data_IF_036279010922
#
_entry.id   IF_036279010922
#
_cell.length_a   1.000
_cell.length_b   1.000
_cell.length_c   1.000
_cell.angle_alpha   90.00
_cell.angle_beta   90.00
_cell.angle_gamma   90.00
#
_symmetry.space_group_name_H-M   'P 1'
#
loop_
_entity.id
_entity.type
_entity.pdbx_description
1 polymer ?
#
# COMPACT_ATOMS: atom_id res chain seq x y z
N UNK A 1 8.23 -19.81 -16.48
CA UNK A 1 9.11 -19.48 -17.12
C UNK A 1 9.81 -18.07 -16.82
N UNK A 2 10.76 -18.40 -16.15
CA UNK A 2 12.15 -18.06 -15.48
C UNK A 2 11.98 -16.52 -16.40
N UNK A 3 11.70 -14.99 -15.82
CA UNK A 3 12.99 -13.87 -16.64
C UNK A 3 13.63 -13.68 -16.73
N UNK A 4 14.59 -14.49 -16.75
CA UNK A 4 16.47 -14.31 -16.23
C UNK A 4 17.05 -14.33 -17.66
N UNK A 5 18.15 -13.42 -17.51
CA UNK A 5 19.39 -12.61 -18.04
C UNK A 5 18.96 -11.47 -18.73
N UNK A 6 17.77 -11.25 -19.73
CA UNK A 6 17.87 -9.94 -20.58
C UNK A 6 16.25 -8.98 -20.06
N UNK A 7 15.71 -9.93 -19.09
CA UNK A 7 14.97 -8.46 -19.29
C UNK A 7 14.41 -7.56 -18.05
N UNK A 8 14.81 -6.11 -18.76
CA UNK A 8 15.33 -5.54 -17.62
C UNK A 8 13.66 -5.43 -16.52
N UNK A 9 14.42 -4.70 -15.40
CA UNK A 9 14.10 -5.04 -13.84
C UNK A 9 12.24 -4.14 -13.93
N UNK A 10 12.77 -3.21 -14.84
CA UNK A 10 10.72 -2.22 -14.92
C UNK A 10 9.89 -3.38 -15.83
N UNK A 11 10.03 -3.89 -16.87
CA UNK A 11 9.55 -4.91 -17.31
C UNK A 11 9.01 -6.07 -16.06
N UNK A 12 9.77 -6.81 -15.30
CA UNK A 12 9.19 -7.39 -14.71
C UNK A 12 8.62 -7.27 -13.41
N UNK A 13 8.63 -5.40 -12.88
CA UNK A 13 7.60 -5.14 -12.03
C UNK A 13 6.31 -4.62 -12.71
N UNK A 14 6.40 -4.44 -13.86
CA UNK A 14 5.19 -3.90 -14.39
C UNK A 14 4.44 -5.66 -14.55
N UNK A 15 5.01 -6.37 -15.16
CA UNK A 15 4.23 -7.69 -15.02
C UNK A 15 4.02 -8.34 -13.82
N UNK A 16 4.66 -7.95 -12.64
CA UNK A 16 4.52 -8.68 -11.29
C UNK A 16 3.13 -7.98 -10.87
N UNK A 17 2.71 -6.47 -10.88
CA UNK A 17 1.99 -5.31 -10.55
C UNK A 17 1.21 -5.01 -11.38
N UNK A 18 1.66 -4.32 -12.55
CA UNK A 18 0.63 -3.78 -13.31
C UNK A 18 -0.71 -4.45 -14.07
N UNK A 19 0.19 -5.58 -14.66
CA UNK A 19 -0.18 -6.40 -15.46
C UNK A 19 -2.04 -6.84 -14.78
N UNK A 20 -2.98 -6.96 -15.58
CA UNK A 20 -4.25 -7.49 -15.43
C UNK A 20 -4.56 -8.41 -14.55
N UNK A 21 -3.44 -9.51 -14.35
CA UNK A 21 -3.36 -10.99 -13.80
C UNK A 21 -3.07 -10.26 -12.55
N UNK A 22 -2.13 -9.32 -12.28
CA UNK A 22 -1.52 -8.90 -11.47
C UNK A 22 -2.14 -7.65 -10.46
N UNK A 23 -3.28 -7.36 -10.81
CA UNK A 23 -4.47 -6.45 -10.10
C UNK A 23 -3.90 -5.50 -9.08
N UNK A 24 -2.66 -4.76 -9.28
CA UNK A 24 -2.03 -4.09 -7.85
C UNK A 24 -2.20 -4.70 -6.99
N UNK A 25 -1.21 -5.65 -6.47
CA UNK A 25 -0.62 -6.10 -6.04
C UNK A 25 0.07 -5.50 -4.73
N UNK A 26 -0.55 -5.58 -3.66
CA UNK A 26 0.33 -5.29 -2.37
C UNK A 26 2.10 -5.33 -2.81
N UNK A 27 2.91 -4.40 -2.03
CA UNK A 27 4.33 -4.40 -2.23
C UNK A 27 4.76 -5.84 -1.93
N UNK A 28 4.48 -6.90 -0.47
CA UNK A 28 4.39 -8.35 -0.16
C UNK A 28 3.97 -8.94 -0.96
N UNK A 29 3.08 -8.88 -1.50
CA UNK A 29 2.97 -9.95 -2.75
C UNK A 29 3.24 -9.80 -4.01
N UNK A 30 3.80 -8.17 -4.57
CA UNK A 30 5.01 -7.72 -5.97
C UNK A 30 6.15 -8.33 -5.15
N UNK A 31 6.63 -8.26 -4.37
CA UNK A 31 8.49 -8.72 -3.72
C UNK A 31 8.21 -10.83 -4.34
N UNK A 32 6.72 -11.13 -3.77
CA UNK A 32 6.72 -12.72 -3.69
C UNK A 32 7.35 -13.06 -5.12
N UNK A 33 5.97 -12.53 -6.38
CA UNK A 33 6.31 -12.59 -7.59
C UNK A 33 7.59 -12.07 -8.27
N UNK A 34 8.48 -11.41 -7.71
CA UNK A 34 9.45 -10.76 -8.17
C UNK A 34 10.54 -11.72 -7.59
N UNK A 35 10.46 -12.23 -6.98
CA UNK A 35 11.81 -13.39 -6.31
C UNK A 35 11.67 -14.39 -6.82
N UNK A 36 10.79 -15.17 -7.74
CA UNK A 36 10.98 -15.50 -8.65
C UNK A 36 11.44 -15.80 -10.33
N UNK A 37 11.65 -14.31 -10.43
CA UNK A 37 11.73 -13.85 -11.86
C UNK A 37 13.55 -12.77 -11.37
N UNK A 38 13.57 -12.53 -10.56
CA UNK A 38 14.93 -12.13 -10.61
C UNK A 38 15.56 -12.30 -9.30
N UNK A 39 17.16 -11.33 -9.53
CA UNK A 39 17.77 -12.11 -8.78
C UNK A 39 18.98 -10.89 -8.33
N UNK A 40 19.01 -9.44 -9.18
CA UNK A 40 20.04 -8.58 -8.83
C UNK A 40 20.37 -8.04 -7.77
N UNK A 41 21.09 -6.77 -7.89
CA UNK A 41 20.92 -6.45 -6.49
C UNK A 41 20.11 -5.47 -6.74
N UNK A 42 19.63 -4.48 -5.52
CA UNK A 42 18.79 -4.12 -5.04
C UNK A 42 17.18 -4.03 -5.48
N UNK A 43 16.70 -5.57 -6.47
CA UNK A 43 15.60 -5.23 -6.84
C UNK A 43 14.36 -5.61 -5.75
N UNK A 44 14.63 -5.51 -4.28
CA UNK A 44 13.85 -5.22 -3.30
C UNK A 44 13.24 -4.16 -2.97
N UNK A 45 14.21 -3.48 -3.44
CA UNK A 45 14.40 -1.55 -3.11
C UNK A 45 13.84 -0.89 -4.41
N UNK A 46 14.17 -1.67 -5.84
CA UNK A 46 12.65 -1.36 -7.33
C UNK A 46 11.47 -2.07 -6.92
N UNK A 47 11.48 -2.98 -6.21
CA UNK A 47 9.80 -3.10 -6.02
C UNK A 47 9.35 -2.15 -4.92
N UNK A 48 9.80 -1.82 -3.98
CA UNK A 48 9.46 -0.78 -2.83
C UNK A 48 9.36 0.45 -3.46
N UNK A 49 10.24 0.95 -3.78
CA UNK A 49 10.24 1.87 -4.75
C UNK A 49 8.97 2.13 -5.87
N UNK A 50 8.59 1.06 -6.82
CA UNK A 50 7.92 1.00 -7.93
C UNK A 50 6.78 0.75 -7.17
N UNK A 51 5.86 0.21 -6.13
CA UNK A 51 4.64 0.44 -5.46
C UNK A 51 4.78 1.79 -4.78
N UNK A 52 5.62 2.14 -3.99
CA UNK A 52 5.07 3.23 -3.32
C UNK A 52 5.08 4.40 -4.31
N UNK A 53 5.34 4.21 -6.12
CA UNK A 53 5.13 5.42 -7.07
C UNK A 53 3.87 5.34 -7.99
N UNK A 54 3.51 3.95 -7.42
CA UNK A 54 2.24 3.45 -8.38
C UNK A 54 0.90 4.85 -7.83
N UNK A 55 0.73 5.39 -9.16
CA UNK A 55 -0.48 6.25 -9.00
C UNK A 55 -1.91 5.66 -8.81
N UNK A 56 -2.10 4.31 -9.07
CA UNK A 56 -3.41 3.94 -9.04
C UNK A 56 -3.38 3.46 -7.71
N UNK A 57 -2.74 2.32 -6.96
CA UNK A 57 -2.32 2.17 -5.92
C UNK A 57 -2.43 3.27 -4.79
N UNK A 58 -1.50 4.77 -5.10
CA UNK A 58 -1.66 5.28 -3.70
C UNK A 58 -2.88 6.53 -3.85
N UNK A 59 -3.73 6.40 -5.00
CA UNK A 59 -5.20 6.71 -5.43
C UNK A 59 -6.27 6.29 -4.60
N UNK A 60 -6.02 4.54 -4.64
CA UNK A 60 -6.84 3.66 -3.86
C UNK A 60 -6.40 3.59 -2.72
N UNK A 61 -5.62 3.15 -1.69
CA UNK A 61 -5.13 2.86 -0.75
C UNK A 61 -4.53 4.25 0.04
N UNK A 62 -4.94 5.82 -0.64
CA UNK A 62 -4.62 6.59 0.37
C UNK A 62 -5.40 6.24 1.48
N UNK A 63 -4.25 6.92 2.89
CA UNK A 63 -4.79 6.83 4.45
C UNK A 63 -5.51 7.98 4.57
N UNK A 64 -7.14 7.21 4.42
CA UNK A 64 -8.61 8.00 4.76
C UNK A 64 -8.71 8.52 6.16
N UNK A 65 -9.08 10.09 6.53
CA UNK A 65 -8.87 10.66 7.64
C UNK A 65 -7.59 10.90 8.50
N UNK A 66 -7.79 11.90 9.16
CA UNK A 66 -6.38 12.25 10.45
C UNK A 66 -5.59 11.25 11.02
N UNK A 67 -4.61 11.36 11.11
CA UNK A 67 -3.92 10.72 11.97
C UNK A 67 -4.90 10.71 13.42
N UNK A 68 -5.55 9.53 13.40
CA UNK A 68 -6.30 9.07 15.02
C UNK A 68 -5.59 10.25 16.06
N UNK A 69 -5.97 11.22 16.40
CA UNK A 69 -5.42 11.64 17.72
C UNK A 69 -5.58 10.92 18.72
N UNK A 70 -5.28 11.10 20.16
CA UNK A 70 -5.34 10.89 21.58
C UNK A 70 -6.94 11.38 21.32
N UNK A 71 -7.71 10.21 21.88
CA UNK A 71 -9.08 10.11 22.43
C UNK A 71 -9.33 10.74 23.17
N UNK A 72 -9.66 11.88 23.19
CA UNK A 72 -10.41 13.43 23.82
C UNK A 72 -11.31 12.31 25.06
N UNK A 73 -10.92 12.69 26.45
CA UNK A 73 -11.63 12.63 27.35
C UNK A 73 -13.40 13.43 27.09
N UNK A 74 -14.26 12.89 26.69
CA UNK A 74 -15.30 13.53 27.01
C UNK A 74 -15.70 13.84 29.23
N UNK A 75 -15.94 15.48 29.06
CA UNK A 75 -16.36 15.73 30.51
C UNK A 75 -17.68 14.86 30.97
N UNK A 76 -18.04 13.83 31.84
CA UNK A 76 -18.89 13.45 32.41
C UNK A 76 -19.97 14.72 32.94
N UNK A 77 -21.19 14.64 33.01
CA UNK A 77 -22.01 15.45 32.98
C UNK A 77 -22.68 15.56 34.47
N UNK A 78 -22.58 16.61 35.04
CA UNK A 78 -22.83 17.01 36.50
C UNK A 78 -23.76 16.87 37.37
N UNK A 79 -24.74 16.90 35.94
CA UNK A 79 -26.61 17.12 36.19
C UNK A 79 -27.17 16.85 35.47
N UNK A 80 -28.65 16.23 35.54
CA UNK A 80 -29.48 15.69 34.54
C UNK A 80 -29.62 16.75 33.47
N UNK A 81 -29.86 16.49 32.19
CA UNK A 81 -29.86 17.15 31.03
C UNK A 81 -28.85 18.38 30.52
N UNK A 82 -27.31 18.21 31.72
CA UNK A 82 -26.58 18.81 30.73
C UNK A 82 -26.02 19.29 29.57
N UNK A 83 -26.03 17.51 29.20
CA UNK A 83 -25.13 17.35 28.18
C UNK A 83 -26.25 16.47 26.74
N UNK A 84 -26.73 17.18 26.18
CA UNK A 84 -27.51 15.91 24.85
C UNK A 84 -26.82 15.92 23.56
N UNK A 85 -26.27 15.11 23.11
CA UNK A 85 -25.89 14.74 21.72
C UNK A 85 -27.65 14.61 20.38
N UNK A 86 -27.39 14.97 19.18
CA UNK A 86 -28.15 14.64 18.23
C UNK A 86 -27.24 14.92 17.19
N UNK A 87 -27.57 13.44 16.07
CA UNK A 87 -26.85 13.69 14.99
C UNK A 87 -27.75 14.40 13.71
#
# INVERSE_FOLDING_TARGET
MALTDRTPINTILHECHDSVAAAHLSEDRTLERVKTCSWGPNWKKDVAEYCQTCDRCQKANRATGKKFGMMIQIQEPKSPWEIVHMD
#
